data_IF_335479377387
#
_entry.id   IF_335479377387
#
_cell.length_a   1.000
_cell.length_b   1.000
_cell.length_c   1.000
_cell.angle_alpha   90.00
_cell.angle_beta   90.00
_cell.angle_gamma   90.00
#
_symmetry.space_group_name_H-M   'P 1'
#
loop_
_entity.id
_entity.type
_entity.pdbx_description
1 polymer ?
#
# COMPACT_ATOMS: atom_id res chain seq x y z
N UNK A 1 8.47 -8.84 -28.76
CA UNK A 1 7.95 -9.90 -27.88
C UNK A 1 7.97 -10.06 -26.21
N UNK A 2 7.08 -9.87 -25.80
CA UNK A 2 7.64 -9.42 -24.23
C UNK A 2 8.00 -11.22 -23.55
N UNK A 3 8.47 -11.27 -23.05
CA UNK A 3 8.94 -12.87 -22.24
C UNK A 3 8.03 -12.89 -21.35
N UNK A 4 6.71 -12.37 -21.33
CA UNK A 4 5.86 -12.87 -20.54
C UNK A 4 4.25 -12.82 -21.31
N UNK A 5 4.53 -12.98 -22.41
CA UNK A 5 3.48 -13.00 -23.90
C UNK A 5 2.54 -11.94 -23.91
N UNK A 6 2.53 -11.19 -22.86
CA UNK A 6 1.49 -9.98 -22.80
C UNK A 6 1.87 -8.52 -24.44
N UNK A 7 0.73 -8.09 -24.55
CA UNK A 7 1.04 -6.62 -25.51
C UNK A 7 1.53 -5.55 -24.38
N UNK A 8 2.34 -4.68 -25.07
CA UNK A 8 3.21 -3.39 -24.95
C UNK A 8 2.47 -2.83 -23.82
N UNK A 9 1.17 -2.22 -23.99
CA UNK A 9 0.02 -1.80 -23.38
C UNK A 9 -0.62 -2.84 -22.04
N UNK A 10 -0.07 -4.08 -22.07
CA UNK A 10 -0.96 -4.71 -20.96
C UNK A 10 -0.43 -4.88 -20.08
N UNK A 11 -0.57 -4.52 -18.86
CA UNK A 11 -0.51 -4.44 -17.24
C UNK A 11 0.17 -6.16 -16.88
N UNK A 12 0.46 -6.18 -15.85
CA UNK A 12 1.06 -7.71 -15.21
C UNK A 12 -0.46 -7.97 -14.68
N UNK A 13 -0.86 -9.21 -14.34
CA UNK A 13 -2.07 -9.28 -13.32
C UNK A 13 -1.61 -8.95 -11.86
N UNK A 14 -2.77 -7.87 -11.52
CA UNK A 14 -3.10 -7.64 -10.00
C UNK A 14 -4.02 -8.20 -9.46
N UNK A 15 -3.76 -8.14 -8.38
CA UNK A 15 -4.27 -9.06 -7.04
C UNK A 15 -4.37 -8.41 -5.94
N UNK A 16 -5.05 -8.04 -5.01
CA UNK A 16 -5.17 -7.57 -3.70
C UNK A 16 -6.03 -8.12 -3.07
N UNK A 17 -5.29 -9.01 -1.84
CA UNK A 17 -5.50 -9.70 -0.92
C UNK A 17 -6.00 -8.48 0.55
N UNK A 18 -7.02 -8.34 1.05
CA UNK A 18 -7.25 -7.69 2.25
C UNK A 18 -7.09 -8.67 3.48
N UNK A 19 -6.83 -7.87 4.56
CA UNK A 19 -6.82 -8.47 5.83
C UNK A 19 -5.73 -9.38 6.18
N UNK A 20 -4.19 -9.36 5.31
CA UNK A 20 -3.57 -9.83 5.20
C UNK A 20 -2.73 -10.54 6.31
N UNK A 21 -2.66 -9.16 7.35
CA UNK A 21 -1.95 -9.19 8.55
C UNK A 21 -2.64 -8.83 9.50
N UNK A 22 -2.90 -9.56 10.62
CA UNK A 22 -3.31 -9.55 11.73
C UNK A 22 -3.42 -8.16 12.83
N UNK A 23 -2.62 -7.50 12.87
CA UNK A 23 -2.41 -6.11 13.98
C UNK A 23 -2.51 -5.43 13.17
N UNK A 24 -2.25 -5.06 11.91
CA UNK A 24 -2.82 -3.16 11.72
C UNK A 24 -3.79 -3.17 11.35
N UNK A 25 -4.48 -2.07 11.39
CA UNK A 25 -5.64 -1.61 11.44
C UNK A 25 -6.32 -1.68 10.03
N UNK A 26 -5.12 -1.45 8.93
CA UNK A 26 -5.73 -2.04 7.85
C UNK A 26 -4.52 -2.46 6.91
N UNK A 27 -4.32 -3.91 6.55
CA UNK A 27 -3.48 -4.46 5.49
C UNK A 27 -4.36 -5.36 4.37
N UNK A 28 -3.12 -5.26 3.80
CA UNK A 28 -3.04 -5.85 2.19
C UNK A 28 -1.89 -6.37 1.67
N UNK A 29 -1.72 -7.69 0.80
CA UNK A 29 -1.00 -8.13 0.23
C UNK A 29 -1.27 -8.12 -0.95
N UNK A 30 -0.51 -6.95 -1.84
CA UNK A 30 -0.14 -6.30 -3.18
C UNK A 30 0.46 -7.59 -3.91
N UNK A 31 -0.20 -8.18 -5.13
CA UNK A 31 0.85 -8.19 -6.06
C UNK A 31 0.57 -8.03 -7.81
N UNK A 32 1.30 -7.53 -8.15
CA UNK A 32 1.81 -7.30 -9.58
C UNK A 32 2.34 -8.26 -10.17
N UNK A 33 1.82 -9.40 -10.49
CA UNK A 33 2.23 -10.62 -11.26
C UNK A 33 3.33 -11.20 -10.06
N UNK A 34 4.88 -11.21 -10.62
CA UNK A 34 5.26 -11.84 -9.38
C UNK A 34 6.11 -10.66 -8.56
N UNK A 35 5.88 -9.66 -8.60
CA UNK A 35 5.91 -8.34 -7.29
C UNK A 35 5.14 -8.60 -6.50
N UNK A 36 5.47 -8.60 -5.50
CA UNK A 36 4.35 -9.23 -3.93
C UNK A 36 5.25 -7.66 -2.98
N UNK A 37 4.08 -7.18 -2.52
CA UNK A 37 4.42 -5.78 -1.26
C UNK A 37 2.88 -5.61 -0.20
N UNK A 38 3.70 -5.94 1.13
CA UNK A 38 2.61 -5.85 1.86
C UNK A 38 2.63 -4.70 2.16
N UNK A 39 1.08 -4.00 2.19
CA UNK A 39 0.74 -2.84 2.70
C UNK A 39 0.22 -3.01 3.91
N UNK A 40 0.96 -2.41 5.04
CA UNK A 40 0.13 -1.63 6.18
C UNK A 40 0.00 -0.39 6.80
N UNK A 41 -1.34 0.01 7.28
CA UNK A 41 -1.97 1.06 7.43
C UNK A 41 -2.20 0.92 8.67
N UNK A 42 -1.30 2.02 10.08
CA UNK A 42 -1.60 2.12 11.44
C UNK A 42 -2.41 3.75 11.62
N UNK A 43 -2.76 3.75 12.53
CA UNK A 43 -3.35 5.00 13.21
C UNK A 43 -2.92 5.33 14.95
N UNK A 44 -2.23 6.60 14.57
CA UNK A 44 -1.76 7.21 15.53
C UNK A 44 -2.67 8.14 15.96
N UNK A 45 -2.80 8.35 17.05
CA UNK A 45 -3.66 9.66 17.47
C UNK A 45 -2.79 11.26 17.81
N UNK A 46 -1.92 11.14 17.01
CA UNK A 46 -0.84 12.25 17.18
C UNK A 46 -0.39 12.90 15.58
N UNK A 47 -0.39 13.78 15.58
CA UNK A 47 0.10 15.39 14.57
C UNK A 47 1.60 15.43 14.74
N UNK A 48 1.95 15.53 13.76
CA UNK A 48 3.60 16.25 13.53
C UNK A 48 3.60 17.80 13.98
N UNK A 49 4.60 17.84 14.56
CA UNK A 49 5.00 18.96 15.52
C UNK A 49 4.18 20.38 14.73
N UNK A 50 4.85 20.22 13.62
CA UNK A 50 4.78 21.43 12.66
C UNK A 50 3.32 21.72 12.58
N UNK A 51 2.10 20.48 12.83
CA UNK A 51 0.37 20.70 12.08
C UNK A 51 -0.19 20.92 13.79
N UNK A 52 0.95 21.04 14.89
CA UNK A 52 -0.20 20.94 16.36
C UNK A 52 -1.89 21.61 16.41
N UNK A 53 -1.76 22.66 15.49
CA UNK A 53 -2.80 23.62 15.88
C UNK A 53 -3.99 23.63 14.50
N UNK A 54 -3.65 22.93 13.50
CA UNK A 54 -4.15 22.63 12.64
C UNK A 54 -5.50 21.61 12.67
N UNK A 55 -6.47 21.82 12.13
CA UNK A 55 -7.47 20.82 11.65
C UNK A 55 -7.33 19.84 10.87
N UNK A 56 -6.11 19.34 11.03
CA UNK A 56 -6.01 18.04 9.48
C UNK A 56 -5.06 17.28 9.91
N UNK A 57 -5.36 16.14 9.24
CA UNK A 57 -4.49 14.85 9.40
C UNK A 57 -3.22 14.94 8.75
N UNK A 58 -2.62 13.77 8.69
CA UNK A 58 -0.91 13.26 8.33
C UNK A 58 -1.07 11.99 7.73
N UNK A 59 -0.42 11.98 6.74
CA UNK A 59 -0.10 10.14 6.50
C UNK A 59 1.71 10.71 6.27
N UNK A 60 2.11 9.65 6.43
CA UNK A 60 3.52 9.13 5.93
C UNK A 60 3.47 7.91 5.72
N UNK A 61 4.82 7.55 5.09
CA UNK A 61 5.04 6.19 4.75
C UNK A 61 6.55 6.10 4.65
N UNK A 62 6.70 4.04 5.09
CA UNK A 62 8.20 3.90 4.59
C UNK A 62 7.92 2.50 3.81
N UNK A 63 9.43 2.40 3.39
CA UNK A 63 9.17 1.73 2.35
C UNK A 63 10.57 0.79 2.39
#
# INVERSE_FOLDING_TARGET
>A
MRPSGRAPDEMRTVTFTPDFTMHAEGSVLVAFGNTKVICTASVEDRQPRWLRNENQGWVTAEY
#
